data_IF_233683185129
#
_entry.id   IF_233683185129
#
_cell.length_a   1.000
_cell.length_b   1.000
_cell.length_c   1.000
_cell.angle_alpha   90.00
_cell.angle_beta   90.00
_cell.angle_gamma   90.00
#
_symmetry.space_group_name_H-M   'P 1'
#
loop_
_entity.id
_entity.type
_entity.pdbx_description
1 polymer ?
#
# COMPACT_ATOMS: atom_id res chain seq x y z
N UNK A 1 6.61 -17.97 -22.83
CA UNK A 1 6.49 -18.14 -21.81
C UNK A 1 4.84 -18.25 -21.39
N UNK A 2 4.16 -18.58 -20.85
CA UNK A 2 2.66 -18.12 -20.76
C UNK A 2 3.09 -17.90 -19.12
N UNK A 3 2.06 -16.77 -19.13
CA UNK A 3 1.62 -15.91 -17.62
C UNK A 3 0.73 -16.14 -16.92
N UNK A 4 1.35 -16.93 -15.94
CA UNK A 4 0.34 -17.66 -15.48
C UNK A 4 -0.37 -16.66 -14.85
N UNK A 5 -1.43 -16.29 -14.99
CA UNK A 5 -2.33 -15.49 -13.79
C UNK A 5 -2.79 -16.16 -12.73
N UNK A 6 -2.70 -15.52 -11.58
CA UNK A 6 -3.03 -15.92 -10.05
C UNK A 6 -4.47 -16.75 -10.15
N UNK A 7 -4.43 -17.35 -9.65
CA UNK A 7 -6.13 -18.36 -9.60
C UNK A 7 -6.26 -19.33 -8.52
N UNK A 8 -6.28 -18.63 -7.59
CA UNK A 8 -6.35 -19.37 -6.06
C UNK A 8 -7.88 -19.47 -5.68
N UNK A 9 -7.94 -21.03 -5.29
CA UNK A 9 -9.07 -21.68 -4.74
C UNK A 9 -8.94 -21.14 -3.53
N UNK A 10 -9.99 -21.78 -2.87
CA UNK A 10 -10.22 -21.32 -1.37
C UNK A 10 -9.09 -22.02 -0.41
N UNK A 11 -8.73 -22.77 -0.58
CA UNK A 11 -7.46 -23.51 -0.24
C UNK A 11 -6.27 -22.67 0.13
N UNK A 12 -6.05 -22.71 -1.17
CA UNK A 12 -4.64 -21.73 -1.71
C UNK A 12 -4.66 -19.87 -0.81
N UNK A 13 -5.86 -19.82 -1.27
CA UNK A 13 -6.11 -18.64 -0.70
C UNK A 13 -5.77 -18.21 0.77
N UNK A 14 -6.57 -18.92 1.55
CA UNK A 14 -6.56 -19.34 3.14
C UNK A 14 -5.24 -19.23 3.61
N UNK A 15 -4.23 -20.32 2.56
CA UNK A 15 -2.50 -20.23 2.50
C UNK A 15 -2.30 -19.13 2.63
N UNK A 16 -1.98 -18.55 1.30
CA UNK A 16 -1.99 -17.28 1.29
C UNK A 16 -1.57 -15.73 2.66
N UNK A 17 -3.09 -15.89 2.76
CA UNK A 17 -3.49 -15.12 3.39
C UNK A 17 -3.02 -14.90 5.11
N UNK A 18 -2.83 -16.66 5.65
CA UNK A 18 -2.01 -17.06 6.35
C UNK A 18 -0.29 -16.82 6.50
N UNK A 19 0.26 -17.02 5.47
CA UNK A 19 1.32 -16.48 5.22
C UNK A 19 1.70 -14.79 5.02
N UNK A 20 0.97 -14.38 4.59
CA UNK A 20 1.03 -12.68 5.00
C UNK A 20 1.08 -12.45 6.22
N UNK A 21 0.48 -12.46 6.72
CA UNK A 21 0.24 -12.65 8.37
C UNK A 21 1.69 -13.35 8.69
N UNK A 22 1.68 -14.22 8.69
CA UNK A 22 2.78 -14.72 9.38
C UNK A 22 4.31 -14.36 8.83
N UNK A 23 4.87 -13.75 6.99
CA UNK A 23 5.56 -13.52 6.96
C UNK A 23 5.96 -11.96 6.75
N UNK A 24 4.94 -11.22 6.79
CA UNK A 24 4.38 -9.56 6.87
C UNK A 24 4.32 -9.53 5.05
N UNK A 25 4.81 -10.29 4.28
CA UNK A 25 4.72 -9.72 2.82
C UNK A 25 4.83 -11.22 1.72
N UNK A 26 4.10 -11.40 0.67
CA UNK A 26 4.23 -12.36 -0.38
C UNK A 26 4.49 -11.49 -1.80
N UNK A 27 5.40 -12.17 -2.50
CA UNK A 27 5.44 -11.41 -3.65
C UNK A 27 5.33 -12.52 -4.86
N UNK A 28 4.64 -12.36 -5.94
CA UNK A 28 4.44 -13.28 -7.50
C UNK A 28 5.14 -12.23 -8.16
N UNK A 29 5.75 -13.35 -9.00
CA UNK A 29 6.34 -12.93 -10.30
C UNK A 29 5.96 -12.91 -11.54
N UNK A 30 5.86 -12.43 -12.18
CA UNK A 30 5.89 -12.39 -13.42
C UNK A 30 4.12 -12.77 -13.90
N UNK A 31 3.43 -11.60 -13.61
CA UNK A 31 2.42 -11.81 -13.48
C UNK A 31 1.89 -10.44 -14.55
N UNK A 32 0.69 -10.93 -15.16
CA UNK A 32 0.10 -9.98 -16.63
C UNK A 32 -1.27 -9.84 -16.05
N UNK A 33 -1.59 -8.84 -15.09
CA UNK A 33 -3.01 -8.39 -14.72
C UNK A 33 -3.36 -7.63 -15.00
N UNK A 34 -4.70 -7.01 -15.46
CA UNK A 34 -4.73 -5.66 -16.32
C UNK A 34 -5.85 -5.48 -14.98
N UNK A 35 -6.09 -3.96 -14.89
CA UNK A 35 -6.95 -3.45 -13.56
C UNK A 35 -8.26 -3.78 -13.16
N UNK A 36 -8.77 -4.63 -13.94
CA UNK A 36 -10.08 -5.13 -13.25
C UNK A 36 -9.93 -6.35 -13.09
N UNK A 37 -8.60 -7.16 -13.19
CA UNK A 37 -8.23 -8.55 -13.11
C UNK A 37 -7.13 -8.60 -11.51
N UNK A 38 -6.69 -7.18 -11.26
CA UNK A 38 -6.17 -6.97 -10.46
C UNK A 38 -6.77 -6.61 -9.16
N UNK A 39 -7.74 -5.61 -9.65
CA UNK A 39 -9.02 -5.95 -8.34
C UNK A 39 -9.74 -6.71 -8.20
N UNK A 40 -10.51 -7.47 -8.79
CA UNK A 40 -11.08 -9.07 -8.35
C UNK A 40 -10.35 -10.08 -7.70
N UNK A 41 -8.39 -9.96 -7.68
CA UNK A 41 -7.72 -10.75 -7.23
C UNK A 41 -7.54 -10.09 -5.52
N UNK A 42 -7.71 -8.98 -5.65
CA UNK A 42 -7.98 -8.51 -4.31
C UNK A 42 -9.36 -8.16 -3.37
N UNK A 43 -10.05 -8.89 -4.24
CA UNK A 43 -11.24 -8.56 -3.47
C UNK A 43 -11.59 -10.16 -3.12
N UNK A 44 -10.29 -11.16 -3.22
CA UNK A 44 -10.55 -12.22 -2.41
C UNK A 44 -9.99 -12.31 -1.41
N UNK A 45 -9.36 -11.50 -1.20
CA UNK A 45 -8.31 -11.18 0.69
C UNK A 45 -9.35 -10.39 1.42
N UNK A 46 -10.65 -10.02 1.06
CA UNK A 46 -11.34 -8.99 1.61
C UNK A 46 -11.80 -7.83 0.81
N UNK A 47 -13.17 -6.93 1.44
CA UNK A 47 -13.42 -6.00 0.90
C UNK A 47 -12.50 -4.57 0.76
N UNK A 48 -12.31 -4.54 -0.72
CA UNK A 48 -11.77 -3.16 -1.34
C UNK A 48 -11.92 -1.86 -0.92
N UNK A 49 -11.40 -0.86 -0.39
CA UNK A 49 -11.61 0.16 0.45
C UNK A 49 -11.44 1.17 -1.48
N UNK A 50 -12.32 1.86 -1.69
CA UNK A 50 -12.14 3.48 -2.32
C UNK A 50 -11.44 4.29 -1.72
N UNK A 51 -10.53 4.63 -1.53
CA UNK A 51 -10.36 5.62 -1.02
C UNK A 51 -10.34 6.86 -1.81
N UNK A 52 -11.26 8.52 -1.38
CA UNK A 52 -11.79 8.77 -2.10
C UNK A 52 -10.67 10.03 -2.73
N UNK A 53 -9.29 10.14 -3.35
CA UNK A 53 -9.05 10.27 -3.49
C UNK A 53 -9.26 10.71 -5.55
N UNK A 54 -8.58 12.00 -5.24
CA UNK A 54 -9.10 12.88 -7.06
C UNK A 54 -8.23 11.94 -7.94
N UNK A 55 -7.32 11.20 -7.78
CA UNK A 55 -6.31 10.87 -8.62
C UNK A 55 -6.69 8.77 -9.13
N UNK A 56 -7.49 8.77 -8.70
CA UNK A 56 -8.70 7.24 -8.38
C UNK A 56 -8.77 7.12 -10.35
N UNK A 57 -8.66 6.60 -10.93
CA UNK A 57 -9.14 5.62 -11.78
C UNK A 57 -10.69 5.72 -11.90
N UNK A 58 -11.60 6.54 -12.49
CA UNK A 58 -13.05 6.26 -12.32
C UNK A 58 -13.69 5.16 -12.72
N UNK A 59 -12.90 3.98 -13.30
CA UNK A 59 -13.43 2.74 -14.02
C UNK A 59 -13.13 1.73 -12.45
N UNK A 60 -11.90 2.02 -11.74
CA UNK A 60 -11.63 0.88 -10.63
C UNK A 60 -11.42 1.71 -10.08
N UNK A 61 -12.31 2.73 -8.87
CA UNK A 61 -11.64 3.45 -7.73
C UNK A 61 -11.20 2.77 -6.50
N UNK A 62 -10.69 1.47 -6.48
CA UNK A 62 -10.14 1.16 -5.36
C UNK A 62 -8.88 1.02 -5.47
N UNK A 63 -8.01 1.36 -7.22
CA UNK A 63 -6.85 1.37 -7.67
C UNK A 63 -6.28 3.26 -7.05
N UNK A 64 -4.97 3.05 -6.29
CA UNK A 64 -4.55 3.88 -6.30
C UNK A 64 -3.06 4.16 -7.42
N UNK A 65 -2.65 5.06 -7.98
CA UNK A 65 -1.80 5.11 -9.32
C UNK A 65 -0.51 6.18 -8.62
N UNK A 66 0.03 4.62 -8.28
CA UNK A 66 1.77 5.34 -8.28
C UNK A 66 2.72 5.77 -8.74
N UNK A 67 2.70 7.03 -9.75
CA UNK A 67 3.45 6.97 -10.76
C UNK A 67 4.49 8.86 -10.55
N UNK A 68 5.35 8.94 -11.64
CA UNK A 68 6.20 9.88 -11.65
C UNK A 68 6.14 10.51 -12.63
N UNK A 69 5.31 10.41 -13.40
CA UNK A 69 4.34 10.91 -15.03
C UNK A 69 4.06 12.09 -14.63
N UNK A 70 3.83 13.34 -15.56
CA UNK A 70 3.09 14.62 -15.41
C UNK A 70 2.30 14.31 -16.44
N UNK A 71 1.41 15.22 -16.60
CA UNK A 71 0.90 15.52 -17.95
C UNK A 71 1.59 16.42 -18.94
N UNK A 72 0.64 16.71 -19.74
CA UNK A 72 1.47 17.55 -20.83
C UNK A 72 1.36 19.34 -20.11
N UNK A 73 0.89 19.53 -19.11
CA UNK A 73 0.63 20.83 -18.36
C UNK A 73 1.50 20.84 -17.27
N UNK A 74 2.27 19.51 -16.84
CA UNK A 74 3.38 19.31 -15.60
C UNK A 74 2.51 18.68 -14.52
N UNK A 75 1.33 18.61 -14.62
CA UNK A 75 0.57 18.35 -13.25
C UNK A 75 0.75 16.22 -13.31
N UNK A 76 1.29 16.42 -12.01
CA UNK A 76 1.22 15.20 -11.61
C UNK A 76 0.01 14.11 -11.78
N UNK A 77 0.53 12.75 -12.44
CA UNK A 77 -0.51 11.69 -12.71
C UNK A 77 -0.71 10.84 -11.71
N UNK A 78 0.17 10.39 -10.60
CA UNK A 78 0.32 9.49 -9.85
C UNK A 78 0.41 10.40 -8.39
N UNK A 79 0.44 9.84 -6.95
CA UNK A 79 1.05 10.27 -6.06
C UNK A 79 2.87 9.59 -6.18
N UNK A 80 3.01 10.52 -4.98
CA UNK A 80 4.60 10.42 -4.92
C UNK A 80 5.82 10.90 -5.61
N UNK A 81 5.26 11.19 -6.36
CA UNK A 81 6.37 11.49 -7.60
C UNK A 81 7.56 10.88 -8.04
N UNK A 82 8.73 11.37 -8.26
CA UNK A 82 10.29 11.05 -8.53
C UNK A 82 10.73 11.34 -7.19
N UNK A 83 10.36 10.88 -6.03
CA UNK A 83 11.10 11.53 -4.85
C UNK A 83 11.23 9.92 -3.91
N UNK A 84 12.02 9.39 -3.26
CA UNK A 84 12.68 8.34 -2.68
C UNK A 84 11.48 8.75 -1.43
N UNK A 85 10.62 7.13 -1.44
CA UNK A 85 9.53 7.15 0.38
C UNK A 85 10.63 6.40 1.27
N UNK A 86 10.89 7.05 1.99
CA UNK A 86 11.07 6.97 3.53
C UNK A 86 10.11 5.74 4.40
N UNK A 87 11.08 4.89 5.10
CA UNK A 87 10.12 3.75 5.83
C UNK A 87 9.14 4.23 6.24
N UNK A 88 7.85 3.18 6.04
CA UNK A 88 6.24 4.04 6.74
C UNK A 88 5.40 2.47 6.67
N UNK A 89 4.30 2.69 6.93
CA UNK A 89 3.27 1.97 7.02
C UNK A 89 2.33 2.90 7.04
N UNK A 90 1.30 1.67 5.81
CA UNK A 90 0.31 1.94 5.82
C UNK A 90 -1.04 2.56 6.56
N UNK A 91 -2.29 3.02 6.35
CA UNK A 91 -3.13 3.27 7.17
C UNK A 91 -3.55 3.62 8.90
N UNK A 92 -1.62 4.07 9.19
CA UNK A 92 -1.78 4.46 10.56
C UNK A 92 -2.41 5.62 10.46
N UNK A 93 -3.37 6.30 9.66
CA UNK A 93 -4.12 7.93 9.74
C UNK A 93 -6.01 7.32 10.12
N UNK A 94 -5.95 6.00 9.97
CA UNK A 94 -7.23 5.59 10.24
C UNK A 94 -7.54 4.82 11.68
N UNK A 95 -8.63 5.62 12.22
CA UNK A 95 -9.07 4.75 13.47
C UNK A 95 -9.53 3.56 13.41
N UNK A 96 -9.40 2.35 14.24
CA UNK A 96 -9.94 0.73 14.18
C UNK A 96 -9.85 0.43 13.01
N UNK A 97 -8.91 -0.04 12.44
CA UNK A 97 -8.75 -0.71 11.27
C UNK A 97 -7.70 -2.16 11.67
N UNK A 98 -8.19 -2.70 12.30
CA UNK A 98 -7.29 -4.41 12.66
C UNK A 98 -6.83 -4.66 11.94
N UNK A 99 -6.87 -4.82 10.66
CA UNK A 99 -6.21 -5.56 9.41
C UNK A 99 -6.57 -4.70 8.08
N UNK A 100 -5.12 -4.55 7.80
CA UNK A 100 -5.25 -4.05 6.31
C UNK A 100 -4.14 -4.93 5.71
N UNK A 101 -4.69 -5.07 4.20
CA UNK A 101 -3.89 -6.10 3.19
C UNK A 101 -3.60 -5.02 2.43
N UNK A 102 -2.60 -4.57 1.87
CA UNK A 102 -2.15 -3.83 0.55
C UNK A 102 -1.44 -4.40 -0.41
N UNK A 103 -2.07 -4.40 -1.72
CA UNK A 103 -1.76 -5.15 -3.22
C UNK A 103 -0.56 -3.79 -4.04
N UNK A 104 0.15 -4.48 -3.98
CA UNK A 104 1.28 -3.93 -4.80
C UNK A 104 1.49 -4.34 -6.15
N UNK A 105 0.85 -3.56 -7.38
CA UNK A 105 1.17 -4.11 -8.49
C UNK A 105 2.29 -3.08 -9.45
N UNK A 106 3.36 -4.11 -9.80
CA UNK A 106 4.26 -3.34 -10.49
C UNK A 106 3.90 -3.19 -12.28
N UNK A 107 3.59 -2.39 -12.65
CA UNK A 107 2.79 -1.86 -14.09
C UNK A 107 3.91 -1.94 -15.07
N UNK A 108 5.14 -1.51 -14.69
CA UNK A 108 6.37 -0.97 -15.33
C UNK A 108 7.61 -1.45 -14.23
N UNK A 109 8.10 -2.17 -14.86
CA UNK A 109 9.82 -2.04 -14.05
C UNK A 109 10.47 -1.43 -14.41
N UNK A 110 11.41 -1.16 -13.60
CA UNK A 110 12.67 0.34 -13.63
C UNK A 110 13.83 -0.38 -12.51
N UNK A 111 14.65 -0.25 -13.71
CA UNK A 111 16.00 -1.29 -12.95
C UNK A 111 16.65 0.21 -11.52
N UNK A 112 16.39 1.33 -11.59
CA UNK A 112 16.87 2.02 -10.66
C UNK A 112 15.51 2.24 -9.73
N UNK A 113 14.33 1.47 -9.78
CA UNK A 113 13.53 1.38 -8.26
C UNK A 113 13.49 0.21 -7.72
N UNK A 114 13.26 0.12 -6.54
CA UNK A 114 13.09 -1.16 -5.58
C UNK A 114 12.65 -0.38 -4.40
N UNK A 115 11.61 -1.71 -3.90
CA UNK A 115 10.80 -1.51 -2.88
C UNK A 115 11.51 -2.85 -1.83
N UNK A 116 11.55 -1.93 -0.61
CA UNK A 116 12.20 -3.06 0.59
C UNK A 116 10.73 -2.90 1.28
N UNK A 117 10.61 -4.51 1.74
CA UNK A 117 9.74 -4.65 3.24
C UNK A 117 10.07 -5.04 4.15
N UNK A 118 10.01 -4.64 5.37
CA UNK A 118 10.21 -4.94 6.40
C UNK A 118 9.45 -5.57 7.20
N UNK A 119 9.65 -6.90 8.06
CA UNK A 119 8.35 -7.13 8.83
C UNK A 119 8.98 -6.85 10.93
N UNK A 120 8.01 -6.12 11.01
CA UNK A 120 8.51 -5.42 12.56
C UNK A 120 7.94 -6.15 13.37
N UNK A 121 6.87 -7.30 13.30
CA UNK A 121 6.82 -8.11 14.40
C UNK A 121 7.93 -8.95 15.15
N UNK A 122 8.83 -9.48 14.62
CA UNK A 122 9.87 -10.50 15.27
C UNK A 122 10.58 -9.63 16.11
N UNK A 123 11.18 -8.15 15.62
CA UNK A 123 12.03 -7.46 16.51
C UNK A 123 11.41 -6.64 17.39
N UNK A 124 10.03 -6.26 17.67
CA UNK A 124 9.26 -6.10 18.71
C UNK A 124 9.30 -7.48 20.01
N UNK A 125 8.73 -8.77 19.34
CA UNK A 125 8.59 -9.59 20.12
C UNK A 125 9.92 -10.17 20.77
N UNK A 126 11.36 -9.62 19.89
CA UNK A 126 12.57 -10.19 20.69
C UNK A 126 13.32 -8.82 21.80
N UNK A 127 12.19 -7.89 22.02
CA UNK A 127 12.56 -6.69 23.09
C UNK A 127 12.30 -7.18 24.33
N UNK A 128 12.69 -6.52 25.23
CA UNK A 128 12.25 -6.71 26.61
C UNK A 128 11.44 -6.27 26.88
N UNK A 129 10.48 -6.27 28.10
CA UNK A 129 9.10 -6.01 28.84
C UNK A 129 8.94 -4.79 29.34
N UNK A 130 10.44 -4.05 29.65
CA UNK A 130 10.60 -2.56 29.46
C UNK A 130 10.68 -1.79 28.19
N UNK A 131 11.25 -2.22 27.67
CA UNK A 131 11.54 -1.82 25.73
C UNK A 131 10.01 -1.93 25.18
N UNK A 132 9.14 -3.15 25.21
CA UNK A 132 8.09 -2.97 24.67
C UNK A 132 6.87 -2.14 25.68
N UNK A 133 7.18 -2.01 26.52
CA UNK A 133 6.27 -0.74 27.39
C UNK A 133 6.58 0.81 27.27
N UNK A 134 7.51 0.23 27.10
CA UNK A 134 8.21 2.17 26.19
C UNK A 134 7.42 2.04 24.93
N UNK A 135 7.14 1.68 23.52
CA UNK A 135 6.76 1.56 22.72
C UNK A 135 5.51 1.70 22.67
N UNK A 136 4.70 0.56 23.22
CA UNK A 136 3.43 0.57 23.82
C UNK A 136 2.88 1.60 23.65
N UNK A 137 3.52 2.80 24.82
CA UNK A 137 2.94 3.82 25.28
C UNK A 137 3.13 5.19 24.59
N UNK A 138 4.02 5.18 23.39
CA UNK A 138 4.42 6.23 22.60
C UNK A 138 3.12 6.71 21.77
N UNK A 139 2.82 8.02 22.27
CA UNK A 139 2.04 8.67 21.20
C UNK A 139 2.75 9.52 20.12
N UNK A 140 2.40 9.34 18.96
CA UNK A 140 2.63 9.70 18.00
C UNK A 140 1.89 10.56 17.03
N UNK A 141 2.20 11.92 17.20
CA UNK A 141 1.31 12.86 16.33
C UNK A 141 1.64 12.42 14.64
N UNK A 142 0.71 12.62 14.18
CA UNK A 142 0.93 12.82 12.70
C UNK A 142 0.29 14.17 12.01
N UNK A 143 1.19 14.71 11.48
CA UNK A 143 1.25 16.49 10.72
C UNK A 143 1.39 16.37 9.41
N UNK A 144 0.43 16.79 8.36
CA UNK A 144 0.85 16.29 6.95
C UNK A 144 1.31 17.90 6.87
N UNK A 145 2.72 17.87 6.19
CA UNK A 145 2.85 19.28 5.77
C UNK A 145 1.88 19.39 4.38
N UNK A 146 1.69 20.77 4.02
CA UNK A 146 1.08 21.46 2.97
C UNK A 146 1.81 20.90 2.13
N UNK A 147 1.64 20.01 0.79
CA UNK A 147 2.25 20.66 -0.22
C UNK A 147 3.65 19.26 -0.58
N UNK A 148 3.68 18.82 0.43
CA UNK A 148 5.07 17.69 -0.45
C UNK A 148 5.04 16.27 -1.09
N UNK A 149 3.80 15.42 -0.08
CA UNK A 149 3.89 13.74 -0.64
C UNK A 149 2.21 13.85 -1.26
N UNK A 150 1.10 14.52 -0.41
CA UNK A 150 -0.30 14.44 -1.42
C UNK A 150 -0.12 15.66 -2.06
N UNK A 151 -1.08 15.69 -3.05
CA UNK A 151 -1.61 17.33 -3.68
C UNK A 151 -2.92 17.37 -3.06
N UNK A 152 -3.14 17.57 -1.68
CA UNK A 152 -4.18 17.81 -1.06
C UNK A 152 -4.14 19.91 -1.27
N UNK A 153 -5.65 19.77 -1.89
CA UNK A 153 -5.87 21.21 -2.06
C UNK A 153 -6.12 21.84 -0.90
N UNK A 154 -5.68 23.60 -1.00
CA UNK A 154 -5.99 24.30 0.63
C UNK A 154 -7.94 23.99 0.70
N UNK A 155 -8.15 23.91 1.67
CA UNK A 155 -9.79 23.54 2.43
C UNK A 155 -9.89 21.77 2.59
N UNK A 156 -8.98 21.07 2.13
CA UNK A 156 -9.00 19.50 1.94
C UNK A 156 -9.23 19.06 3.52
N UNK A 157 -10.16 18.21 4.03
CA UNK A 157 -10.71 18.31 5.81
C UNK A 157 -9.25 17.48 6.14
N UNK A 158 -8.57 16.70 5.57
CA UNK A 158 -6.85 16.09 5.93
C UNK A 158 -6.01 17.29 6.29
N UNK A 159 -6.20 18.64 6.03
CA UNK A 159 -5.53 19.73 6.02
C UNK A 159 -5.51 20.39 7.39
N UNK A 160 -6.91 20.12 8.08
CA UNK A 160 -7.23 20.90 9.82
C UNK A 160 -6.34 19.72 10.74
#
# INVERSE_FOLDING_TARGET
MTTQILNFDDDRLAWEATMIQVKGHQIYHEQDLNANQYVELMKRFGDCEAPNLFMNPKKNPEIFIVTGKKDKHGKKLGMFGEVELGWHSNGNSRHNVEHILIGLYCVKEDANTALSVCNTTKPFQDLDEEQKDYYRNITIKLKFKNNTIYNLEKGDPELE
#
